data_IF_675737903737
#
_entry.id   IF_675737903737
#
_cell.length_a   1.000
_cell.length_b   1.000
_cell.length_c   1.000
_cell.angle_alpha   90.00
_cell.angle_beta   90.00
_cell.angle_gamma   90.00
#
_symmetry.space_group_name_H-M   'P 1'
#
loop_
_entity.id
_entity.type
_entity.pdbx_description
1 polymer ?
#
# COMPACT_ATOMS: atom_id res chain seq x y z
N UNK A 1 4.16 -13.74 -18.66
CA UNK A 1 4.07 -11.70 -18.87
C UNK A 1 4.71 -11.19 -18.25
N UNK A 2 5.99 -10.79 -18.04
CA UNK A 2 6.77 -10.42 -17.20
C UNK A 2 6.22 -9.23 -15.76
N UNK A 3 6.26 -9.18 -15.22
CA UNK A 3 5.68 -8.95 -13.97
C UNK A 3 6.46 -7.46 -13.59
N UNK A 4 5.31 -6.14 -14.08
CA UNK A 4 5.54 -5.23 -13.70
C UNK A 4 5.17 -3.83 -12.25
N UNK A 5 6.28 -3.65 -11.99
CA UNK A 5 5.72 -2.72 -10.88
C UNK A 5 4.56 -2.38 -11.42
N UNK A 6 3.34 -1.56 -10.98
CA UNK A 6 2.17 -0.93 -10.63
C UNK A 6 2.56 0.73 -10.73
N UNK A 7 1.79 1.08 -11.68
CA UNK A 7 1.20 2.58 -11.39
C UNK A 7 0.80 3.04 -10.22
N UNK A 8 1.68 4.30 -9.50
CA UNK A 8 1.24 4.84 -8.51
C UNK A 8 0.07 5.72 -9.18
N UNK A 9 -0.92 6.06 -8.46
CA UNK A 9 -2.07 6.88 -8.47
C UNK A 9 -2.34 7.72 -7.24
N UNK A 10 -2.94 9.22 -8.00
CA UNK A 10 -3.27 10.04 -6.87
C UNK A 10 -4.07 10.08 -5.67
N UNK A 11 -4.41 10.03 -5.11
CA UNK A 11 -5.54 9.63 -3.76
C UNK A 11 -6.51 10.14 -4.77
N UNK A 12 -6.61 11.45 -4.77
CA UNK A 12 -7.99 11.78 -5.45
C UNK A 12 -7.63 12.84 -7.04
N UNK A 13 -8.42 12.38 -8.36
CA UNK A 13 -8.36 12.28 -9.47
C UNK A 13 -9.41 13.33 -10.26
N UNK A 14 -9.47 14.48 -10.59
CA UNK A 14 -10.19 15.39 -11.07
C UNK A 14 -9.95 15.15 -12.89
N UNK A 15 -10.88 14.69 -13.55
CA UNK A 15 -11.52 14.40 -14.93
C UNK A 15 -11.97 15.66 -15.54
N UNK A 16 -11.27 17.49 -16.13
CA UNK A 16 -11.85 18.07 -16.51
C UNK A 16 -11.81 17.68 -18.45
N UNK A 17 -12.75 18.50 -19.02
CA UNK A 17 -12.88 19.06 -20.34
C UNK A 17 -12.71 20.31 -20.61
N UNK A 18 -12.36 21.15 -19.75
CA UNK A 18 -12.07 22.25 -19.74
C UNK A 18 -10.91 22.93 -19.43
N UNK A 19 -10.53 24.02 -20.08
CA UNK A 19 -9.06 24.79 -19.79
C UNK A 19 -9.51 25.46 -18.25
N UNK A 20 -9.07 25.48 -17.57
CA UNK A 20 -9.08 26.32 -16.02
C UNK A 20 -8.74 27.68 -16.54
N UNK A 21 -7.89 28.10 -17.46
CA UNK A 21 -6.92 28.98 -17.47
C UNK A 21 -8.14 30.26 -18.19
N UNK A 22 -8.95 29.71 -19.35
CA UNK A 22 -9.53 30.28 -20.24
C UNK A 22 -11.17 30.15 -19.48
N UNK A 23 -11.32 29.83 -18.46
CA UNK A 23 -12.58 29.33 -17.60
C UNK A 23 -12.45 30.38 -16.81
N UNK A 24 -11.49 31.18 -15.79
CA UNK A 24 -10.67 32.21 -15.19
C UNK A 24 -10.94 33.26 -15.25
N UNK A 25 -10.91 33.50 -16.88
CA UNK A 25 -10.68 35.09 -17.80
C UNK A 25 -12.11 35.25 -17.52
N UNK A 26 -13.28 35.08 -17.56
CA UNK A 26 -14.50 35.48 -17.01
C UNK A 26 -14.90 35.35 -16.17
N UNK A 27 -14.61 34.96 -14.82
CA UNK A 27 -15.03 34.89 -13.21
C UNK A 27 -14.24 35.74 -12.92
N UNK A 28 -14.96 36.75 -11.90
CA UNK A 28 -14.24 37.21 -11.06
C UNK A 28 -13.86 36.64 -9.99
N UNK A 29 -12.64 36.68 -9.55
CA UNK A 29 -12.22 35.95 -8.37
C UNK A 29 -12.21 36.94 -7.05
N UNK A 30 -12.81 35.85 -6.20
CA UNK A 30 -13.36 37.20 -4.85
C UNK A 30 -11.83 37.93 -3.99
N UNK A 31 -11.94 39.06 -3.50
CA UNK A 31 -11.49 39.50 -2.99
C UNK A 31 -10.40 39.03 -1.58
N UNK A 32 -11.17 38.23 -1.00
CA UNK A 32 -10.26 37.08 -0.22
C UNK A 32 -9.46 36.09 -0.60
N UNK A 33 -9.67 35.51 -1.87
CA UNK A 33 -9.26 34.65 -2.14
C UNK A 33 -7.83 35.36 -2.97
N UNK A 34 -7.89 36.58 -3.89
CA UNK A 34 -6.57 37.48 -3.88
C UNK A 34 -5.64 37.62 -2.71
N UNK A 35 -6.22 37.69 -1.40
CA UNK A 35 -5.17 38.00 -0.53
C UNK A 35 -4.82 36.75 -0.26
N UNK A 36 -5.48 35.95 0.50
CA UNK A 36 -5.22 34.81 0.70
C UNK A 36 -3.71 34.10 0.04
N UNK A 37 -4.05 34.17 -1.09
CA UNK A 37 -3.04 33.60 -2.39
C UNK A 37 -1.67 34.58 -2.27
N UNK A 38 -2.16 35.62 -2.66
CA UNK A 38 -0.92 36.83 -2.15
C UNK A 38 0.02 36.80 -0.85
N UNK A 39 -0.60 36.22 0.44
CA UNK A 39 -0.05 35.96 1.68
C UNK A 39 0.69 34.42 1.82
N UNK A 40 0.11 33.73 1.17
CA UNK A 40 0.52 32.14 0.92
C UNK A 40 1.65 32.14 0.50
N UNK A 41 1.80 33.30 -0.96
CA UNK A 41 2.69 33.40 -1.66
C UNK A 41 4.46 33.97 -0.80
N UNK A 42 4.11 35.14 -0.13
CA UNK A 42 4.92 35.98 0.73
C UNK A 42 5.75 35.00 1.75
N UNK A 43 4.72 34.40 3.02
CA UNK A 43 4.87 33.93 3.82
C UNK A 43 5.27 32.50 3.43
N UNK A 44 6.04 31.94 4.89
CA UNK A 44 6.76 30.39 5.05
C UNK A 44 5.10 30.04 5.25
N UNK A 45 4.17 29.91 5.89
CA UNK A 45 3.13 29.33 6.28
C UNK A 45 2.78 28.30 5.39
N UNK A 46 2.13 27.14 5.50
CA UNK A 46 1.66 26.22 4.61
C UNK A 46 -0.23 26.39 4.26
N UNK A 47 -0.54 25.38 3.18
CA UNK A 47 -1.95 25.72 2.68
C UNK A 47 -2.96 25.80 3.85
N UNK A 48 -2.45 24.20 4.73
CA UNK A 48 -3.27 24.09 5.70
C UNK A 48 -3.80 24.95 6.76
N UNK A 49 -2.58 26.34 6.88
CA UNK A 49 -2.95 27.08 8.00
C UNK A 49 -3.64 28.31 7.23
N UNK A 50 -4.17 28.11 6.17
CA UNK A 50 -4.98 28.69 5.07
C UNK A 50 -6.16 28.24 4.99
N UNK A 51 -6.64 26.92 5.69
CA UNK A 51 -7.64 26.26 5.39
C UNK A 51 -8.25 25.86 4.00
N UNK A 52 -6.76 25.96 3.02
CA UNK A 52 -6.55 25.57 1.81
C UNK A 52 -6.26 24.09 1.22
N UNK A 53 -6.91 23.58 0.46
CA UNK A 53 -6.37 21.91 -0.54
C UNK A 53 -5.37 23.30 -1.94
N UNK A 54 -4.37 22.35 -2.13
CA UNK A 54 -3.78 22.76 -3.48
C UNK A 54 -3.81 21.81 -4.01
N UNK A 55 -3.73 22.35 -5.64
CA UNK A 55 -4.40 21.56 -6.97
C UNK A 55 -3.28 21.79 -8.19
N UNK A 56 -2.56 20.62 -8.41
CA UNK A 56 -2.05 20.74 -10.21
C UNK A 56 -3.07 20.45 -11.02
N UNK A 57 -2.84 21.31 -11.79
CA UNK A 57 -3.25 21.10 -13.54
C UNK A 57 -2.34 20.43 -14.39
N UNK A 58 -3.22 19.40 -14.82
CA UNK A 58 -2.57 19.26 -16.38
C UNK A 58 -3.69 19.52 -16.93
N UNK A 59 -3.57 18.85 -18.80
CA UNK A 59 -4.37 18.69 -19.92
C UNK A 59 -5.66 18.21 -19.23
N UNK A 60 -6.04 17.27 -18.97
CA UNK A 60 -7.14 16.48 -19.26
C UNK A 60 -7.73 16.28 -17.47
N UNK A 61 -6.74 16.52 -16.03
CA UNK A 61 -7.21 16.54 -15.03
C UNK A 61 -6.83 17.02 -14.25
N UNK A 62 -6.97 17.17 -12.57
CA UNK A 62 -6.76 17.89 -11.43
C UNK A 62 -6.37 17.05 -10.52
N UNK A 63 -4.86 17.16 -9.76
CA UNK A 63 -4.74 16.54 -8.57
C UNK A 63 -4.61 17.07 -7.62
N UNK A 64 -4.50 16.37 -5.94
CA UNK A 64 -4.36 17.64 -5.28
C UNK A 64 -3.00 17.03 -5.02
N UNK A 65 -2.64 18.14 -3.75
CA UNK A 65 -1.14 17.89 -3.40
C UNK A 65 -1.04 18.84 -2.29
N UNK A 66 0.01 18.38 -1.44
CA UNK A 66 0.52 19.01 -0.41
C UNK A 66 1.96 20.11 -0.21
N UNK A 67 1.92 21.09 0.25
CA UNK A 67 3.00 22.06 0.69
C UNK A 67 4.06 21.29 1.56
N UNK A 68 5.09 21.37 1.34
CA UNK A 68 6.11 21.26 2.49
C UNK A 68 7.34 22.57 2.14
N UNK A 69 7.67 22.82 3.48
CA UNK A 69 9.05 23.59 3.44
C UNK A 69 10.05 22.86 3.77
N UNK A 70 11.05 23.16 2.71
CA UNK A 70 12.50 22.87 3.17
C UNK A 70 13.18 24.06 2.68
N UNK A 71 14.43 24.15 3.43
CA UNK A 71 15.53 25.02 3.52
C UNK A 71 15.10 26.81 2.83
N UNK A 72 13.91 26.84 3.57
CA UNK A 72 12.83 28.33 2.89
C UNK A 72 12.15 28.10 1.50
N UNK A 73 12.15 27.06 0.98
CA UNK A 73 11.83 26.97 -0.60
C UNK A 73 10.52 26.11 -0.48
N UNK A 74 9.45 26.80 -0.58
CA UNK A 74 8.00 25.66 -0.67
C UNK A 74 7.98 24.47 -1.88
N UNK A 75 7.99 23.37 -1.13
CA UNK A 75 7.65 22.41 -2.95
C UNK A 75 6.00 21.80 -2.70
N UNK A 76 5.48 21.61 -3.67
CA UNK A 76 4.19 20.91 -4.01
C UNK A 76 4.59 19.68 -4.53
N UNK A 77 3.98 18.98 -3.91
CA UNK A 77 4.06 17.13 -3.74
C UNK A 77 2.92 16.96 -4.02
N UNK A 78 2.73 15.88 -4.99
CA UNK A 78 1.10 15.23 -5.54
C UNK A 78 1.11 14.67 -4.34
N UNK A 79 -0.42 14.00 -3.79
CA UNK A 79 -0.86 13.29 -2.89
C UNK A 79 -1.12 11.99 -3.45
N UNK A 80 -0.12 10.86 -3.44
CA UNK A 80 -0.42 9.68 -3.96
C UNK A 80 -1.17 8.54 -3.04
N UNK A 81 -1.64 8.19 -3.39
CA UNK A 81 -2.72 7.00 -2.71
C UNK A 81 -1.85 6.02 -2.39
N UNK A 82 -1.94 5.94 -0.79
CA UNK A 82 -1.30 4.92 -0.08
C UNK A 82 -1.25 3.64 -0.19
N UNK A 83 -2.80 3.42 -1.06
CA UNK A 83 -3.27 1.64 -1.24
C UNK A 83 -2.06 1.15 -2.21
N UNK A 84 -2.06 2.10 -3.50
CA UNK A 84 -0.60 2.16 -4.43
C UNK A 84 0.66 2.08 -3.98
N UNK A 85 0.66 2.74 -2.90
CA UNK A 85 2.50 2.36 -2.71
C UNK A 85 2.75 1.34 -1.88
N UNK A 86 1.56 0.91 -0.86
CA UNK A 86 2.05 -0.15 -0.01
C UNK A 86 1.65 -1.42 -1.19
N UNK A 87 1.16 -1.26 -2.18
CA UNK A 87 0.59 -2.34 -2.90
C UNK A 87 1.93 -3.16 -4.19
N UNK A 88 2.60 -1.59 -4.55
CA UNK A 88 3.79 -1.58 -5.15
C UNK A 88 5.17 -2.25 -4.48
N UNK A 89 5.06 -1.41 -2.89
CA UNK A 89 6.29 -1.99 -2.28
C UNK A 89 6.17 -3.72 -2.26
N UNK A 90 5.14 -4.55 -1.63
CA UNK A 90 5.07 -5.85 -1.79
C UNK A 90 5.23 -6.18 -3.14
N UNK A 91 5.30 -6.22 -4.07
CA UNK A 91 5.88 -6.54 -5.66
C UNK A 91 6.92 -6.15 -5.99
N UNK A 92 7.46 -5.10 -5.45
CA UNK A 92 8.89 -5.31 -5.99
C UNK A 92 9.95 -6.18 -4.31
N UNK A 93 9.36 -6.22 -3.73
CA UNK A 93 9.90 -7.30 -2.85
C UNK A 93 9.76 -8.62 -3.33
N UNK A 94 8.64 -8.67 -3.99
CA UNK A 94 8.64 -10.12 -4.08
C UNK A 94 9.47 -10.91 -4.95
N UNK A 95 9.95 -10.08 -6.07
CA UNK A 95 11.29 -10.40 -6.92
C UNK A 95 12.87 -11.04 -6.02
N UNK A 96 12.97 -10.52 -5.35
CA UNK A 96 13.84 -9.95 -4.72
C UNK A 96 13.68 -11.50 -3.45
N UNK A 97 12.37 -11.71 -3.03
CA UNK A 97 12.44 -12.82 -1.96
C UNK A 97 12.46 -13.98 -2.90
N UNK A 98 12.20 -14.13 -4.43
CA UNK A 98 12.19 -15.42 -5.40
C UNK A 98 13.49 -16.12 -5.46
N UNK A 99 14.28 -15.03 -5.51
CA UNK A 99 15.76 -15.01 -6.03
C UNK A 99 16.60 -15.45 -4.50
N UNK A 100 16.19 -15.07 -3.09
CA UNK A 100 16.21 -15.41 -1.90
C UNK A 100 16.13 -16.40 -1.20
N UNK A 101 15.08 -17.02 -1.84
CA UNK A 101 14.26 -18.54 -1.35
C UNK A 101 15.34 -19.53 -2.28
N UNK A 102 15.29 -19.34 -3.49
CA UNK A 102 16.51 -19.94 -4.50
C UNK A 102 17.88 -20.33 -3.82
N UNK A 103 18.73 -18.80 -3.14
CA UNK A 103 19.89 -19.08 -3.02
C UNK A 103 19.49 -19.35 -1.21
N UNK A 104 18.25 -19.66 -0.86
CA UNK A 104 18.25 -20.30 0.73
C UNK A 104 18.43 -21.65 0.55
N UNK A 105 17.55 -22.48 -0.54
CA UNK A 105 17.84 -24.04 -1.09
C UNK A 105 18.87 -24.29 -0.81
N UNK A 106 19.81 -23.44 -1.99
CA UNK A 106 20.93 -23.50 -2.40
C UNK A 106 22.45 -23.83 -1.40
N UNK A 107 21.79 -22.95 -0.81
CA UNK A 107 23.06 -22.42 0.70
C UNK A 107 22.88 -23.45 1.60
N UNK A 108 21.24 -24.00 1.94
CA UNK A 108 20.86 -24.94 2.89
C UNK A 108 22.13 -26.28 2.77
N UNK A 109 22.35 -26.77 3.91
CA UNK A 109 22.58 -28.06 3.91
C UNK A 109 21.45 -29.06 3.55
N UNK A 110 21.81 -30.59 3.07
CA UNK A 110 21.40 -31.78 2.71
C UNK A 110 21.21 -32.47 4.32
N UNK A 111 20.35 -33.31 3.95
CA UNK A 111 20.87 -34.66 4.99
C UNK A 111 21.81 -35.75 4.27
N UNK A 112 22.44 -34.97 2.94
CA UNK A 112 23.47 -35.84 1.76
C UNK A 112 24.41 -35.18 2.19
N UNK A 113 24.55 -34.17 2.81
CA UNK A 113 25.70 -32.85 2.95
C UNK A 113 25.34 -32.29 4.19
N UNK A 114 26.13 -32.75 5.21
CA UNK A 114 25.36 -32.29 6.51
C UNK A 114 26.73 -30.76 7.07
N UNK A 115 27.86 -31.33 6.16
CA UNK A 115 29.36 -29.98 6.61
C UNK A 115 28.94 -29.24 5.92
N UNK A 116 27.75 -28.96 5.18
CA UNK A 116 28.15 -27.37 4.60
C UNK A 116 28.44 -26.41 5.33
N UNK A 117 28.65 -25.15 4.90
CA UNK A 117 28.84 -24.07 6.06
C UNK A 117 27.65 -23.61 6.08
N UNK A 118 27.00 -22.79 7.25
CA UNK A 118 26.13 -22.14 7.13
C UNK A 118 26.29 -20.32 7.18
N UNK A 119 25.20 -20.08 5.93
CA UNK A 119 25.36 -18.66 6.24
C UNK A 119 23.98 -17.97 6.87
N UNK A 120 24.38 -17.52 7.96
CA UNK A 120 22.72 -17.27 8.59
C UNK A 120 21.83 -15.92 7.76
N UNK A 121 23.21 -15.08 7.25
CA UNK A 121 22.42 -14.07 6.55
C UNK A 121 21.54 -14.20 5.57
N UNK A 122 22.10 -15.30 4.88
CA UNK A 122 21.04 -16.41 3.57
C UNK A 122 19.16 -16.86 4.02
N UNK A 123 18.94 -16.49 5.16
CA UNK A 123 17.94 -17.30 6.06
C UNK A 123 17.30 -16.05 5.99
N UNK A 124 18.16 -14.85 7.15
CA UNK A 124 17.95 -13.25 7.54
C UNK A 124 17.31 -12.48 6.10
N UNK A 125 18.13 -12.61 4.76
CA UNK A 125 17.56 -11.81 3.92
C UNK A 125 16.06 -12.74 3.48
N UNK A 126 16.26 -13.81 3.47
CA UNK A 126 14.60 -14.50 2.83
C UNK A 126 13.42 -14.01 4.10
N UNK A 127 13.78 -13.95 4.77
CA UNK A 127 12.50 -13.49 5.72
C UNK A 127 12.28 -12.14 6.10
N UNK A 128 13.39 -11.08 5.71
CA UNK A 128 13.32 -10.04 5.16
C UNK A 128 12.36 -9.73 4.18
N UNK A 129 12.72 -9.84 2.92
CA UNK A 129 11.95 -10.18 2.17
C UNK A 129 10.27 -10.62 2.22
N UNK A 130 10.13 -11.96 2.56
CA UNK A 130 8.87 -12.61 2.88
C UNK A 130 8.32 -11.50 3.90
N UNK A 131 8.90 -11.48 5.15
CA UNK A 131 7.72 -10.42 6.04
C UNK A 131 7.18 -8.88 5.31
N UNK A 132 8.26 -8.40 4.69
CA UNK A 132 7.69 -6.80 3.85
C UNK A 132 7.09 -7.25 3.22
N UNK A 133 7.08 -8.44 2.27
CA UNK A 133 5.89 -8.63 1.37
C UNK A 133 4.25 -8.73 2.11
N UNK A 134 4.32 -9.45 3.10
CA UNK A 134 3.10 -10.10 3.57
C UNK A 134 2.64 -8.42 4.54
N UNK A 135 3.41 -7.60 4.84
CA UNK A 135 3.14 -7.22 5.77
C UNK A 135 2.66 -5.75 4.86
N UNK A 136 3.51 -5.58 3.70
CA UNK A 136 2.59 -4.39 2.90
C UNK A 136 1.25 -4.88 2.03
N UNK A 137 1.27 -5.91 1.48
CA UNK A 137 0.39 -6.61 0.76
C UNK A 137 -1.11 -6.46 1.96
N UNK A 138 -1.00 -7.06 3.06
CA UNK A 138 -2.45 -6.50 4.23
C UNK A 138 -2.30 -5.37 4.45
N UNK A 139 -1.66 -4.21 4.79
CA UNK A 139 -1.42 -3.37 4.75
C UNK A 139 -2.28 -2.32 3.79
N UNK A 140 -2.09 -2.78 2.10
CA UNK A 140 -2.79 -1.88 1.09
C UNK A 140 -4.56 -2.81 1.18
N UNK A 141 -4.32 -4.14 1.94
CA UNK A 141 -5.99 -3.94 2.11
C UNK A 141 -6.45 -3.42 3.11
N UNK A 142 -5.83 -2.87 4.05
CA UNK A 142 -6.33 -1.78 5.27
C UNK A 142 -6.57 -0.78 4.66
N UNK A 143 -5.37 -0.20 4.72
CA UNK A 143 -5.76 1.35 3.91
C UNK A 143 -6.89 1.46 2.91
N UNK A 144 -6.61 0.49 1.63
CA UNK A 144 -7.79 0.28 0.87
C UNK A 144 -9.35 0.16 1.34
N UNK A 145 -9.37 -0.56 2.77
CA UNK A 145 -10.84 -0.43 3.65
C UNK A 145 -10.97 0.80 4.44
N UNK A 146 -10.32 1.37 5.20
CA UNK A 146 -10.24 2.56 6.01
C UNK A 146 -10.76 3.85 4.96
N UNK A 147 -10.05 3.85 3.41
CA UNK A 147 -10.15 4.52 2.79
C UNK A 147 -11.33 4.75 2.12
N UNK A 148 -11.77 3.44 2.28
CA UNK A 148 -13.10 3.09 0.94
C UNK A 148 -14.44 3.36 2.18
N UNK A 149 -14.15 2.95 3.63
CA UNK A 149 -15.56 2.59 4.46
C UNK A 149 -16.13 4.01 4.82
N UNK A 150 -16.83 4.73 4.42
CA UNK A 150 -16.94 6.33 5.46
C UNK A 150 -16.99 6.44 6.69
N UNK A 151 -17.25 7.60 6.96
CA UNK A 151 -16.77 7.20 8.53
C UNK A 151 -18.35 7.57 9.27
N UNK A 152 -19.60 7.83 8.83
CA UNK A 152 -20.62 7.45 8.95
C UNK A 152 -21.16 6.02 9.17
N UNK A 153 -20.62 5.36 7.76
CA UNK A 153 -20.53 3.91 8.18
C UNK A 153 -20.01 3.04 9.59
N UNK A 154 -18.88 3.69 9.84
CA UNK A 154 -18.18 3.23 10.98
C UNK A 154 -18.53 3.74 12.84
N UNK A 155 -19.38 4.94 12.51
CA UNK A 155 -19.92 5.46 13.56
C UNK A 155 -21.21 4.50 14.09
N UNK A 156 -21.88 3.74 13.14
CA UNK A 156 -22.95 2.70 13.51
C UNK A 156 -22.48 1.27 13.81
N UNK A 157 -20.96 1.25 14.47
CA UNK A 157 -20.61 0.50 14.53
C UNK A 157 -20.25 0.25 16.32
N UNK A 158 -21.54 0.23 16.83
CA UNK A 158 -21.72 -0.13 17.96
C UNK A 158 -21.66 -1.47 18.79
N UNK A 159 -21.06 -1.54 19.77
CA UNK A 159 -20.44 -2.52 20.86
C UNK A 159 -21.87 -2.58 21.78
N UNK A 160 -21.84 -4.05 22.04
CA UNK A 160 -22.70 -4.31 23.23
C UNK A 160 -23.40 -3.76 24.70
N UNK A 161 -22.36 -2.46 24.47
CA UNK A 161 -22.37 -1.75 25.90
C UNK A 161 -23.46 -0.19 25.49
N UNK A 162 -22.95 0.06 23.90
CA UNK A 162 -23.27 0.95 23.22
C UNK A 162 -22.10 2.00 22.93
N UNK A 163 -21.26 1.43 23.19
CA UNK A 163 -20.00 2.51 22.47
C UNK A 163 -19.19 2.26 21.13
N UNK A 164 -19.25 3.04 20.11
CA UNK A 164 -18.90 2.61 18.83
C UNK A 164 -17.02 2.42 18.84
N UNK A 165 -16.72 1.11 18.40
CA UNK A 165 -15.71 0.24 18.56
C UNK A 165 -14.87 0.29 17.22
N UNK A 166 -13.83 0.43 16.65
CA UNK A 166 -12.67 0.14 16.04
C UNK A 166 -13.01 -0.99 15.01
N UNK A 167 -13.50 -1.39 13.92
CA UNK A 167 -13.79 -3.07 13.90
C UNK A 167 -12.50 -3.67 12.47
N UNK A 168 -12.00 -4.52 13.18
CA UNK A 168 -11.13 -5.49 12.62
C UNK A 168 -11.44 -5.26 11.20
N UNK A 169 -9.97 -5.53 10.66
CA UNK A 169 -9.83 -6.16 9.03
C UNK A 169 -10.85 -7.06 8.63
N UNK A 170 -10.87 -8.00 9.50
CA UNK A 170 -12.20 -8.93 8.92
C UNK A 170 -13.35 -8.59 9.01
N UNK A 171 -13.87 -7.71 9.74
CA UNK A 171 -14.86 -6.98 9.94
C UNK A 171 -15.36 -6.31 8.75
N UNK A 172 -14.30 -5.11 8.25
CA UNK A 172 -13.98 -4.45 7.29
C UNK A 172 -14.60 -5.11 5.95
N UNK A 173 -14.08 -6.71 5.50
CA UNK A 173 -13.60 -6.92 4.34
C UNK A 173 -15.03 -7.77 4.32
N UNK A 174 -16.32 -8.23 5.67
CA UNK A 174 -17.17 -9.16 5.04
C UNK A 174 -17.82 -8.72 5.27
N UNK A 175 -18.11 -7.40 6.49
CA UNK A 175 -19.41 -6.39 6.87
C UNK A 175 -19.76 -5.32 6.09
N UNK A 176 -18.66 -4.84 6.40
CA UNK A 176 -18.65 -3.10 5.88
C UNK A 176 -18.64 -2.84 4.75
N UNK A 177 -17.67 -2.81 3.99
CA UNK A 177 -17.22 -3.34 2.42
C UNK A 177 -18.08 -3.89 1.64
N UNK A 178 -18.62 -4.95 2.05
CA UNK A 178 -20.65 -5.15 1.44
C UNK A 178 -21.35 -4.72 1.64
N UNK A 179 -21.55 -3.69 2.70
CA UNK A 179 -22.43 -3.01 2.89
C UNK A 179 -22.55 -1.48 2.24
N UNK A 180 -21.32 -1.10 2.05
CA UNK A 180 -21.03 0.17 1.23
C UNK A 180 -20.94 0.19 0.03
N UNK A 181 -20.54 -0.93 -0.88
CA UNK A 181 -20.84 -1.34 -1.94
C UNK A 181 -21.94 -2.72 -2.74
N UNK A 182 -22.38 -3.08 -1.77
CA UNK A 182 -23.98 -3.61 -1.91
C UNK A 182 -23.37 -5.26 -2.90
N UNK A 183 -21.87 -5.41 -2.82
CA UNK A 183 -21.47 -6.39 -3.30
C UNK A 183 -20.30 -7.14 -2.45
N UNK A 184 -20.54 -8.89 -2.82
CA UNK A 184 -19.40 -9.29 -1.47
C UNK A 184 -18.55 -10.58 -1.77
N UNK A 185 -17.07 -10.05 -2.27
CA UNK A 185 -16.29 -10.18 -3.18
C UNK A 185 -15.84 -12.08 -2.77
N UNK A 186 -15.98 -12.05 -1.52
CA UNK A 186 -15.83 -13.40 -1.03
C UNK A 186 -16.89 -14.68 -1.61
N UNK A 187 -18.19 -14.17 -2.22
CA UNK A 187 -19.01 -14.92 -3.05
C UNK A 187 -18.92 -15.11 -4.27
N UNK A 188 -17.96 -13.61 -5.12
CA UNK A 188 -17.61 -14.45 -6.09
C UNK A 188 -16.13 -14.63 -6.48
N UNK A 189 -15.26 -14.78 -5.59
CA UNK A 189 -13.91 -15.16 -6.04
C UNK A 189 -13.77 -15.76 -4.45
N UNK A 190 -14.40 -16.85 -4.48
CA UNK A 190 -13.65 -17.70 -2.74
C UNK A 190 -12.58 -17.94 -2.98
N UNK A 191 -11.48 -18.81 -4.09
CA UNK A 191 -10.24 -19.15 -3.99
C UNK A 191 -9.06 -17.68 -3.27
N UNK A 192 -9.66 -16.44 -4.03
CA UNK A 192 -8.55 -15.22 -3.82
C UNK A 192 -9.04 -15.10 -2.56
N UNK A 193 -10.24 -14.93 -2.47
CA UNK A 193 -10.73 -13.91 -0.80
C UNK A 193 -9.98 -15.40 0.89
N UNK A 194 -9.67 -16.68 -0.01
CA UNK A 194 -8.91 -17.04 1.14
C UNK A 194 -7.46 -17.11 1.17
N UNK A 195 -6.81 -16.54 -0.15
CA UNK A 195 -5.78 -16.09 0.02
C UNK A 195 -5.47 -14.66 0.67
N UNK A 196 -6.45 -13.57 0.58
CA UNK A 196 -6.01 -12.32 1.46
C UNK A 196 -6.01 -12.71 2.71
N UNK A 197 -7.15 -14.10 3.23
CA UNK A 197 -7.34 -13.93 4.68
C UNK A 197 -5.87 -14.83 5.17
N UNK A 198 -5.23 -15.67 4.49
CA UNK A 198 -3.95 -16.04 4.66
C UNK A 198 -2.87 -15.22 4.68
N UNK A 199 -2.97 -13.68 3.88
CA UNK A 199 -2.35 -13.04 3.90
C UNK A 199 -2.25 -12.02 5.39
N UNK A 200 -3.91 -12.23 5.81
CA UNK A 200 -3.94 -11.16 7.12
C UNK A 200 -3.27 -12.29 8.66
N UNK A 201 -3.45 -13.48 7.92
CA UNK A 201 -3.30 -14.30 9.68
C UNK A 201 -1.78 -14.47 9.26
N UNK A 202 -1.17 -14.63 8.41
CA UNK A 202 0.28 -14.67 8.31
C UNK A 202 1.08 -12.79 8.66
N UNK A 203 0.48 -11.88 8.40
CA UNK A 203 0.53 -10.91 8.75
C UNK A 203 0.81 -10.82 10.50
N UNK A 204 -0.33 -11.02 10.89
CA UNK A 204 -0.70 -10.88 12.57
C UNK A 204 0.77 -11.84 13.12
N UNK A 205 1.01 -13.43 12.95
CA UNK A 205 2.07 -13.99 13.26
C UNK A 205 2.98 -13.41 13.25
N UNK A 206 3.57 -13.13 11.94
CA UNK A 206 4.82 -12.13 12.15
C UNK A 206 4.82 -11.04 13.39
N UNK A 207 3.67 -9.92 13.25
CA UNK A 207 3.84 -8.78 14.26
C UNK A 207 3.89 -9.46 15.72
N UNK A 208 3.02 -10.54 15.60
CA UNK A 208 2.09 -10.65 17.53
C UNK A 208 3.55 -12.32 17.38
N UNK A 209 5.06 -12.10 16.90
CA UNK A 209 5.41 -13.42 16.82
C UNK A 209 6.21 -13.70 18.17
N UNK A 210 5.68 -15.17 18.65
CA UNK A 210 5.60 -15.03 20.13
C UNK A 210 6.35 -16.39 19.72
N UNK A 211 7.68 -17.39 20.96
CA UNK A 211 7.97 -18.46 20.64
C UNK A 211 7.28 -19.34 21.20
N UNK A 212 6.95 -20.42 19.86
CA UNK A 212 6.15 -21.52 20.53
C UNK A 212 7.13 -22.29 21.45
N UNK A 213 6.39 -22.67 22.88
CA UNK A 213 6.53 -23.66 23.84
C UNK A 213 7.70 -24.17 24.09
N UNK A 214 7.78 -24.71 25.38
CA UNK A 214 8.76 -25.45 25.79
C UNK A 214 9.30 -26.53 25.56
N UNK A 215 9.01 -27.17 24.66
CA UNK A 215 8.98 -28.60 24.17
C UNK A 215 10.07 -28.79 23.03
N UNK A 216 10.32 -27.68 22.30
CA UNK A 216 11.69 -27.89 21.30
C UNK A 216 12.45 -26.52 21.67
N UNK A 217 13.82 -26.75 21.33
CA UNK A 217 14.88 -25.15 20.90
C UNK A 217 14.77 -24.68 19.62
N UNK A 218 13.70 -25.22 18.99
CA UNK A 218 13.57 -24.24 17.59
C UNK A 218 12.22 -23.62 17.66
N UNK A 219 11.92 -22.41 18.45
CA UNK A 219 11.01 -21.83 18.73
C UNK A 219 9.96 -21.15 17.81
N UNK A 220 10.71 -21.05 16.46
CA UNK A 220 10.02 -19.98 15.62
C UNK A 220 9.24 -21.02 14.06
N UNK A 221 10.05 -22.46 14.08
CA UNK A 221 10.09 -23.31 13.24
C UNK A 221 8.73 -23.25 12.30
N UNK A 222 7.45 -23.32 13.03
CA UNK A 222 6.11 -22.98 12.35
C UNK A 222 6.39 -21.87 11.38
N UNK A 223 6.57 -20.98 11.86
CA UNK A 223 5.93 -19.37 10.79
C UNK A 223 7.27 -19.94 9.88
N UNK A 224 8.40 -19.85 10.21
CA UNK A 224 9.47 -19.85 8.90
C UNK A 224 8.82 -20.84 7.65
N UNK A 225 8.77 -22.40 8.29
CA UNK A 225 7.83 -23.32 7.34
C UNK A 225 6.88 -22.65 6.41
N UNK A 226 6.06 -21.91 7.26
CA UNK A 226 4.42 -21.26 6.19
C UNK A 226 4.96 -20.02 5.57
N UNK A 227 6.16 -19.72 5.91
CA UNK A 227 6.53 -18.20 5.03
C UNK A 227 7.11 -19.42 4.08
N UNK A 228 8.51 -19.85 3.75
CA UNK A 228 8.84 -20.65 2.78
C UNK A 228 7.56 -21.18 1.76
N UNK A 229 6.84 -22.25 2.49
CA UNK A 229 5.54 -22.20 1.68
C UNK A 229 5.07 -21.89 1.16
N UNK A 230 4.38 -20.40 1.32
CA UNK A 230 3.39 -19.43 0.97
C UNK A 230 3.29 -18.92 -0.62
N UNK A 231 2.12 -18.93 -1.11
CA UNK A 231 2.41 -18.96 -2.57
C UNK A 231 2.41 -17.07 -2.68
N UNK A 232 3.16 -16.62 -2.20
CA UNK A 232 3.50 -15.10 -2.63
C UNK A 232 2.71 -14.39 -3.58
N UNK A 233 3.14 -15.56 -5.02
CA UNK A 233 2.24 -14.72 -6.30
C UNK A 233 0.65 -14.93 -6.24
N UNK A 234 0.19 -15.96 -5.97
CA UNK A 234 -1.26 -15.91 -6.34
C UNK A 234 -1.81 -15.02 -4.69
N UNK A 235 -0.97 -14.70 -3.64
CA UNK A 235 -1.45 -14.07 -2.67
C UNK A 235 -1.43 -12.28 -3.32
N UNK A 236 -0.68 -12.34 -4.32
CA UNK A 236 -0.40 -10.42 -4.76
C UNK A 236 -1.49 -10.31 -5.94
N UNK A 237 -1.77 -11.10 -6.64
CA UNK A 237 -3.29 -11.37 -7.63
C UNK A 237 -4.46 -11.28 -6.47
N UNK A 238 -4.45 -12.16 -5.32
CA UNK A 238 -5.99 -12.37 -4.69
C UNK A 238 -5.76 -10.50 -4.63
N UNK A 239 -4.97 -10.09 -3.58
CA UNK A 239 -4.96 -8.93 -3.05
C UNK A 239 -5.88 -7.59 -4.15
N UNK A 240 -4.69 -7.69 -5.29
CA UNK A 240 -5.13 -6.72 -6.35
C UNK A 240 -6.82 -7.73 -6.75
N UNK A 241 -6.56 -8.41 -6.74
CA UNK A 241 -8.49 -8.82 -7.51
C UNK A 241 -9.36 -8.06 -6.42
N UNK A 242 -8.94 -8.61 -4.85
CA UNK A 242 -9.98 -7.58 -3.97
C UNK A 242 -10.26 -6.38 -4.27
N UNK A 243 -9.16 -5.71 -4.33
CA UNK A 243 -9.17 -4.26 -4.27
C UNK A 243 -9.66 -3.60 -5.31
N UNK A 244 -9.31 -4.28 -6.98
CA UNK A 244 -10.19 -3.71 -8.25
C UNK A 244 -11.77 -4.11 -8.30
N UNK A 245 -11.84 -5.61 -7.32
CA UNK A 245 -13.03 -5.50 -7.23
C UNK A 245 -14.02 -4.40 -6.95
N UNK A 246 -13.76 -3.58 -5.85
CA UNK A 246 -14.34 -2.81 -5.07
C UNK A 246 -13.88 -1.08 -5.70
N UNK A 247 -12.73 -1.00 -6.44
CA UNK A 247 -12.81 0.09 -7.17
C UNK A 247 -11.59 -0.45 -8.15
N UNK A 248 -12.25 -0.29 -9.76
CA UNK A 248 -11.70 -1.09 -10.71
C UNK A 248 -10.64 -0.04 -11.12
N UNK A 249 -9.57 -0.69 -11.85
CA UNK A 249 -8.39 -0.24 -12.20
C UNK A 249 -7.52 0.62 -11.26
N UNK A 250 -7.73 0.41 -9.61
CA UNK A 250 -6.92 0.87 -8.75
C UNK A 250 -5.53 0.59 -8.93
N UNK A 251 -5.43 -0.68 -9.15
CA UNK A 251 -3.48 -1.27 -8.89
C UNK A 251 -4.07 -2.01 -10.45
N UNK A 252 -3.30 -0.71 -11.63
CA UNK A 252 -2.91 -1.36 -13.04
C UNK A 252 -1.17 -1.90 -13.15
N UNK A 253 -1.01 -2.59 -13.96
CA UNK A 253 0.47 -2.86 -14.55
C UNK A 253 0.99 -1.63 -14.82
N UNK A 254 2.33 -0.96 -14.80
CA UNK A 254 2.97 -0.23 -15.32
C UNK A 254 3.73 -0.56 -16.73
N UNK A 255 3.31 0.31 -17.58
CA UNK A 255 3.10 0.55 -19.10
C UNK A 255 4.99 0.01 -19.72
N UNK A 256 5.58 0.37 -18.59
CA UNK A 256 7.16 0.40 -19.10
C UNK A 256 7.71 -1.08 -19.12
N UNK A 257 6.94 -2.33 -18.67
CA UNK A 257 7.03 -3.75 -18.53
C UNK A 257 8.29 -3.85 -17.34
N UNK A 258 9.10 -2.72 -16.86
CA UNK A 258 9.93 -3.02 -15.61
C UNK A 258 9.57 -3.44 -14.45
N UNK A 259 10.24 -4.45 -13.64
CA UNK A 259 9.68 -5.18 -12.57
C UNK A 259 10.24 -4.18 -11.54
N UNK A 260 11.02 -3.38 -11.47
CA UNK A 260 11.16 -2.27 -10.25
C UNK A 260 11.13 -0.88 -11.12
N UNK A 261 11.09 -0.01 -10.02
CA UNK A 261 10.54 1.73 -10.13
C UNK A 261 12.15 2.63 -9.36
N UNK A 262 13.25 1.75 -9.28
CA UNK A 262 14.31 2.30 -8.80
C UNK A 262 15.39 2.99 -9.66
N UNK A 263 15.05 4.22 -9.81
CA UNK A 263 16.63 5.02 -10.40
C UNK A 263 18.04 5.59 -9.60
N UNK A 264 18.72 4.33 -9.49
CA UNK A 264 20.10 4.55 -8.89
C UNK A 264 20.68 5.95 -9.35
N UNK A 265 20.46 6.69 -8.43
CA UNK A 265 21.21 8.15 -8.46
C UNK A 265 22.61 7.87 -7.91
N UNK A 266 23.83 7.60 -8.31
CA UNK A 266 24.76 7.74 -7.92
C UNK A 266 25.76 8.97 -8.00
N UNK A 267 25.17 9.72 -6.60
CA UNK A 267 25.98 11.12 -7.07
C UNK A 267 27.76 10.82 -6.32
N UNK A 268 28.09 10.85 -7.40
CA UNK A 268 29.41 10.50 -7.70
C UNK A 268 29.91 12.11 -7.30
N UNK A 269 30.60 12.66 -6.04
CA UNK A 269 30.84 13.42 -5.68
C UNK A 269 32.20 14.03 -6.31
N UNK A 270 32.00 15.23 -7.23
CA UNK A 270 33.02 15.58 -7.89
C UNK A 270 33.68 16.79 -6.91
#
# INVERSE_FOLDING_TARGET
>A
MGKSHIVLKPTKKIKKNFNLSDSLKNIEVPEKSKTVAKEYLKTKKLSDEFSQDLLLEFDDSLIFCFDFLHDRVKYIIPEINPTTILYSNATMFHRNLLFAKVKLFEKSPTLKKIDKPIDLKVFGEFFQYASNCIINLQSSVECFANRRIPKSVLDECIDKNGDIFEPSITHKLDTLLPKVYEKRFRTKSKRDNLKVRQVIELRNQIIHLTPNSDISNTKYKSLYRKLINFEYEKAIYAVRNLINFYEPNLLEDCPCGKEYDYEIITTEKN
#
